data_IF_715777832929
#
_entry.id   IF_715777832929
#
_cell.length_a   1.000
_cell.length_b   1.000
_cell.length_c   1.000
_cell.angle_alpha   90.00
_cell.angle_beta   90.00
_cell.angle_gamma   90.00
#
_symmetry.space_group_name_H-M   'P 1'
#
loop_
_entity.id
_entity.type
_entity.pdbx_description
1 polymer ?
#
# COMPACT_ATOMS: atom_id res chain seq x y z
N UNK A 1 -8.93 -25.27 -3.50
CA UNK A 1 -8.51 -23.64 -4.46
C UNK A 1 -8.24 -22.91 -3.07
N UNK A 2 -7.56 -22.05 -2.78
CA UNK A 2 -7.18 -21.15 -2.05
C UNK A 2 -7.61 -19.53 -2.63
N UNK A 3 -8.69 -19.16 -1.31
CA UNK A 3 -9.21 -17.78 -2.18
C UNK A 3 -8.36 -16.74 -1.42
N UNK A 4 -7.77 -16.01 -2.21
CA UNK A 4 -6.87 -14.70 -1.93
C UNK A 4 -7.90 -13.84 -1.40
N UNK A 5 -7.61 -13.18 -0.53
CA UNK A 5 -8.32 -11.93 0.63
C UNK A 5 -8.07 -10.80 -0.15
N UNK A 6 -8.88 -10.00 -0.16
CA UNK A 6 -9.31 -8.51 -0.70
C UNK A 6 -8.49 -7.61 -0.23
N UNK A 7 -7.80 -8.06 0.83
CA UNK A 7 -6.35 -7.14 1.56
C UNK A 7 -5.28 -7.37 0.94
N UNK A 8 -5.28 -8.89 1.11
CA UNK A 8 -4.09 -8.80 -0.23
C UNK A 8 -4.07 -8.34 -1.12
N UNK A 9 -5.00 -8.16 -2.19
CA UNK A 9 -5.55 -7.73 -3.50
C UNK A 9 -5.03 -6.46 -3.33
N UNK A 10 -5.54 -5.68 -2.70
CA UNK A 10 -5.67 -4.64 -2.31
C UNK A 10 -3.78 -3.38 -2.49
N UNK A 11 -3.19 -4.68 -1.46
CA UNK A 11 -1.87 -4.77 -1.26
C UNK A 11 -1.18 -4.36 -2.63
N UNK A 12 -1.42 -5.65 -3.57
CA UNK A 12 -0.59 -5.02 -4.68
C UNK A 12 -1.20 -4.55 -5.57
N UNK A 13 -2.34 -3.90 -5.63
CA UNK A 13 -2.59 -2.55 -6.24
C UNK A 13 -2.23 -1.13 -5.39
N UNK A 14 -1.90 -1.16 -4.17
CA UNK A 14 -1.11 -0.05 -3.82
C UNK A 14 0.17 0.08 -4.56
N UNK A 15 0.79 -1.00 -4.25
CA UNK A 15 2.30 -1.48 -4.84
C UNK A 15 2.14 -1.02 -6.23
N UNK A 16 1.30 -1.14 -7.06
CA UNK A 16 1.50 -0.65 -8.24
C UNK A 16 0.99 0.39 -9.06
N UNK A 17 0.36 1.13 -7.37
CA UNK A 17 0.03 3.16 -7.58
C UNK A 17 0.70 3.36 -7.20
N UNK A 18 1.54 3.05 -6.18
CA UNK A 18 2.64 3.54 -5.55
C UNK A 18 3.59 3.45 -6.13
N UNK A 19 4.04 2.59 -7.51
CA UNK A 19 5.27 2.79 -7.87
C UNK A 19 5.23 3.67 -9.02
N UNK A 20 3.67 3.60 -9.87
CA UNK A 20 3.95 4.34 -11.04
C UNK A 20 4.34 5.76 -10.24
N UNK A 21 3.27 6.45 -9.21
CA UNK A 21 3.68 7.62 -8.91
C UNK A 21 5.57 7.87 -8.07
N UNK A 22 6.10 7.62 -7.16
CA UNK A 22 7.15 7.28 -7.32
C UNK A 22 8.38 6.99 -8.21
N UNK A 23 7.72 6.34 -9.50
CA UNK A 23 8.95 5.49 -10.22
C UNK A 23 9.63 5.08 -10.04
N UNK A 24 9.18 3.82 -9.21
CA UNK A 24 10.50 3.11 -8.68
C UNK A 24 9.73 1.65 -9.28
N UNK A 25 10.71 0.40 -8.77
CA UNK A 25 10.12 -0.95 -9.54
C UNK A 25 9.22 -1.47 -8.12
N UNK A 26 8.54 -2.06 -8.95
CA UNK A 26 7.76 -2.93 -7.75
C UNK A 26 8.11 -3.69 -6.63
N UNK A 27 9.44 -4.21 -7.10
CA UNK A 27 9.97 -5.01 -6.02
C UNK A 27 10.37 -3.88 -5.06
N UNK A 28 10.97 -3.20 -5.40
CA UNK A 28 11.25 -1.96 -4.64
C UNK A 28 10.69 -1.20 -3.97
N UNK A 29 9.36 -1.34 -3.98
CA UNK A 29 8.08 -0.32 -3.43
C UNK A 29 7.65 -1.59 -2.63
N UNK A 30 7.65 -2.56 -3.02
CA UNK A 30 7.09 -3.71 -1.87
C UNK A 30 8.38 -3.85 -0.67
N UNK A 31 9.82 -4.04 -0.86
CA UNK A 31 10.53 -3.69 -0.08
C UNK A 31 10.20 -2.90 1.19
N UNK A 32 10.11 -1.63 0.79
CA UNK A 32 10.34 -0.27 1.11
C UNK A 32 8.68 -0.31 2.56
N UNK A 33 7.86 -0.78 1.13
CA UNK A 33 6.63 -0.88 2.37
C UNK A 33 6.37 -1.98 3.25
N UNK A 34 7.16 -3.09 3.11
CA UNK A 34 7.30 -4.15 4.01
C UNK A 34 7.94 -3.79 5.38
N UNK A 35 9.30 -2.77 4.92
CA UNK A 35 10.43 -2.41 6.24
C UNK A 35 9.86 -1.37 7.13
N UNK A 36 8.75 -0.87 6.39
CA UNK A 36 8.55 0.44 7.19
C UNK A 36 7.24 -0.14 7.74
N UNK A 37 6.89 -1.15 7.74
CA UNK A 37 5.62 -1.43 8.20
C UNK A 37 4.33 -1.17 7.45
N UNK A 38 4.18 -0.62 6.39
CA UNK A 38 2.98 -0.15 5.72
C UNK A 38 2.10 -0.62 5.01
N UNK A 39 2.64 -2.41 4.63
CA UNK A 39 1.69 -3.53 4.37
C UNK A 39 0.86 -4.08 5.52
N UNK A 40 1.39 -3.80 6.44
CA UNK A 40 0.46 -4.43 7.62
C UNK A 40 -0.98 -3.03 7.74
N UNK A 41 -0.54 -2.00 7.48
CA UNK A 41 -1.06 -0.19 7.24
C UNK A 41 -2.16 -0.57 6.27
N UNK A 42 -2.06 -0.53 5.34
CA UNK A 42 -2.64 -1.30 3.94
C UNK A 42 -3.78 -1.98 4.24
N UNK A 43 -2.88 -3.11 4.97
CA UNK A 43 -4.32 -4.09 4.74
C UNK A 43 -5.55 -3.83 6.10
N UNK A 44 -4.75 -3.60 7.18
CA UNK A 44 -5.73 -3.26 8.15
C UNK A 44 -6.57 -1.53 8.35
N UNK A 45 -6.23 -0.59 7.22
CA UNK A 45 -7.36 0.18 6.93
C UNK A 45 -7.71 -0.45 5.12
N UNK A 46 -8.04 -1.04 5.02
CA UNK A 46 -8.62 -1.62 3.92
C UNK A 46 -10.11 -1.11 3.54
N UNK A 47 -10.86 -1.31 4.36
CA UNK A 47 -12.46 -0.64 4.69
C UNK A 47 -12.10 0.98 3.95
N UNK A 48 -11.67 1.18 4.70
CA UNK A 48 -11.44 3.09 4.54
C UNK A 48 -10.50 3.48 3.40
N UNK A 49 -9.73 2.64 3.06
CA UNK A 49 -8.63 2.58 1.80
C UNK A 49 -8.94 2.15 0.42
N UNK A 50 -9.96 1.23 0.45
CA UNK A 50 -10.35 0.70 -0.80
C UNK A 50 -10.95 0.99 -2.22
N UNK A 51 -12.16 1.78 -1.11
CA UNK A 51 -12.39 3.16 -1.77
C UNK A 51 -12.29 4.20 -2.40
N UNK A 52 -10.95 4.76 -1.92
CA UNK A 52 -10.64 5.90 -2.32
C UNK A 52 -9.93 6.32 -3.24
N UNK A 53 -9.62 7.61 -3.31
CA UNK A 53 -8.62 8.05 -4.83
C UNK A 53 -7.49 7.49 -4.71
N UNK A 54 -6.84 7.34 -6.06
CA UNK A 54 -5.15 6.75 -5.99
C UNK A 54 -4.28 7.87 -5.02
N UNK A 55 -4.43 9.51 -5.29
CA UNK A 55 -3.60 10.03 -4.70
C UNK A 55 -3.74 10.10 -3.28
N UNK A 56 -5.50 10.16 -2.77
CA UNK A 56 -5.52 9.79 -1.23
C UNK A 56 -4.92 8.61 -0.53
N UNK A 57 -5.00 7.72 -1.16
CA UNK A 57 -4.14 6.26 -0.79
C UNK A 57 -2.76 6.48 -0.69
N UNK A 58 -2.11 7.19 -1.84
CA UNK A 58 -1.04 7.49 -1.49
C UNK A 58 -0.59 8.43 -0.65
N UNK A 59 -0.76 9.13 -0.39
CA UNK A 59 -0.83 10.69 0.42
C UNK A 59 -1.10 9.60 2.10
N UNK A 60 -2.03 8.73 2.21
CA UNK A 60 -1.97 8.15 3.44
C UNK A 60 -1.15 7.31 4.35
N UNK A 61 -0.44 6.16 2.85
CA UNK A 61 0.82 5.61 2.79
C UNK A 61 1.94 6.23 3.21
N UNK A 62 2.34 7.21 2.76
CA UNK A 62 3.24 8.68 3.27
C UNK A 62 3.16 9.26 4.87
N UNK A 63 1.85 9.48 4.53
CA UNK A 63 1.55 10.06 6.17
C UNK A 63 2.09 8.87 7.44
N UNK A 64 1.65 7.54 7.24
CA UNK A 64 1.79 6.78 8.16
C UNK A 64 3.36 6.19 8.17
N UNK A 65 4.04 6.47 7.17
CA UNK A 65 5.33 6.24 7.14
C UNK A 65 6.23 7.26 7.61
N UNK A 66 5.46 8.68 7.39
CA UNK A 66 6.62 9.65 8.41
C UNK A 66 6.04 9.79 9.58
N UNK A 67 4.63 9.11 10.22
CA UNK A 67 4.49 9.69 11.52
C UNK A 67 4.88 8.28 12.84
N UNK A 68 5.62 7.24 12.04
CA UNK A 68 5.84 6.17 12.26
C UNK A 68 7.15 5.67 11.78
N UNK A 69 7.92 6.36 11.15
CA UNK A 69 9.40 5.77 11.18
C UNK A 69 10.30 7.40 11.28
#
# INVERSE_FOLDING_TARGET
MVAIKNEVLFLGFCVEIYKAEKKMSGQDVFNYLYRTGATNYIQNCYEGLHTAGHLYIIDSIDDYIKNNN
#
